data_IF_095707990517
#
_entry.id   IF_095707990517
#
_cell.length_a   1.000
_cell.length_b   1.000
_cell.length_c   1.000
_cell.angle_alpha   90.00
_cell.angle_beta   90.00
_cell.angle_gamma   90.00
#
_symmetry.space_group_name_H-M   'P 1'
#
loop_
_entity.id
_entity.type
_entity.pdbx_description
1 polymer ?
#
# COMPACT_ATOMS: atom_id res chain seq x y z
N UNK A 1 -16.81 -42.61 36.03
CA UNK A 1 -16.61 -42.22 34.32
C UNK A 1 -16.64 -41.00 34.03
N UNK A 2 -15.81 -39.93 33.57
CA UNK A 2 -15.66 -39.10 32.74
C UNK A 2 -15.02 -37.76 34.10
N UNK A 3 -14.08 -38.50 34.68
CA UNK A 3 -12.95 -36.74 35.56
C UNK A 3 -11.41 -37.41 34.64
N UNK A 4 -11.26 -37.16 33.68
CA UNK A 4 -9.71 -37.50 33.30
C UNK A 4 -9.72 -37.43 31.71
N UNK A 5 -9.46 -36.29 31.02
CA UNK A 5 -9.72 -36.21 29.62
C UNK A 5 -9.46 -34.53 29.32
N UNK A 6 -8.66 -33.79 29.86
CA UNK A 6 -8.31 -32.58 29.90
C UNK A 6 -6.75 -31.73 30.33
N UNK A 7 -5.97 -32.54 29.99
CA UNK A 7 -4.51 -32.22 29.90
C UNK A 7 -3.74 -33.74 29.20
N UNK A 8 -4.34 -33.57 27.59
CA UNK A 8 -3.40 -33.55 26.37
C UNK A 8 -3.68 -32.96 25.13
N UNK A 9 -3.05 -31.71 25.36
CA UNK A 9 -3.55 -30.72 24.24
C UNK A 9 -2.32 -29.48 24.47
N UNK A 10 -1.07 -29.47 25.20
CA UNK A 10 -0.07 -28.50 24.62
C UNK A 10 1.37 -29.21 25.14
N UNK A 11 1.38 -30.67 24.04
CA UNK A 11 2.66 -31.41 24.60
C UNK A 11 3.16 -31.72 22.57
N UNK A 12 2.61 -30.60 21.40
CA UNK A 12 2.95 -31.30 19.96
C UNK A 12 3.35 -30.33 19.67
N UNK A 13 4.24 -29.03 19.95
CA UNK A 13 5.36 -28.70 19.15
C UNK A 13 6.70 -28.61 20.05
N UNK A 14 7.53 -28.81 19.51
CA UNK A 14 9.10 -28.59 19.57
C UNK A 14 10.21 -29.46 19.06
N UNK A 15 10.38 -30.34 17.75
CA UNK A 15 11.70 -30.68 17.60
C UNK A 15 11.37 -29.45 15.69
N UNK A 16 12.69 -29.16 15.46
CA UNK A 16 14.51 -29.75 15.91
C UNK A 16 14.92 -28.12 15.33
N UNK A 17 15.90 -27.90 16.97
CA UNK A 17 17.23 -27.71 15.95
C UNK A 17 18.10 -28.23 17.18
N UNK A 18 18.96 -29.03 17.11
CA UNK A 18 20.23 -29.00 18.34
C UNK A 18 21.57 -28.32 17.53
N UNK A 19 22.33 -27.74 18.77
CA UNK A 19 23.75 -27.47 18.64
C UNK A 19 24.79 -28.25 18.53
N UNK A 20 26.21 -28.06 18.26
CA UNK A 20 26.69 -29.49 17.88
C UNK A 20 27.88 -29.07 18.82
N UNK A 21 28.25 -30.13 19.33
CA UNK A 21 29.13 -30.08 20.96
C UNK A 21 30.41 -29.42 20.85
N UNK A 22 30.88 -28.99 22.13
CA UNK A 22 32.56 -27.96 21.70
C UNK A 22 33.91 -29.16 21.40
N UNK A 23 34.68 -28.13 21.04
CA UNK A 23 36.29 -28.87 21.60
C UNK A 23 36.85 -27.92 21.90
N UNK A 24 38.14 -28.73 22.46
CA UNK A 24 38.53 -27.52 23.56
C UNK A 24 39.81 -26.59 23.37
N UNK A 25 39.68 -25.87 24.39
CA UNK A 25 40.93 -24.86 24.85
C UNK A 25 42.39 -25.30 24.79
N UNK A 26 43.59 -24.38 24.38
CA UNK A 26 44.02 -23.26 25.32
C UNK A 26 44.09 -22.37 25.01
N UNK A 27 44.97 -21.10 25.94
CA UNK A 27 44.97 -20.61 27.43
C UNK A 27 45.79 -19.91 27.26
N UNK A 28 45.74 -18.65 28.52
CA UNK A 28 46.25 -17.41 28.79
C UNK A 28 45.73 -16.17 27.60
N UNK A 29 45.84 -14.94 28.05
CA UNK A 29 46.44 -14.26 29.15
C UNK A 29 45.38 -13.11 29.83
N UNK A 30 45.05 -12.82 31.32
CA UNK A 30 44.53 -11.65 31.61
C UNK A 30 44.86 -10.23 31.10
N UNK A 31 43.73 -9.41 31.19
CA UNK A 31 44.08 -7.95 32.02
C UNK A 31 42.88 -7.08 32.29
N UNK A 32 42.94 -7.04 34.00
CA UNK A 32 41.56 -5.78 34.08
C UNK A 32 41.49 -4.83 34.10
N UNK A 33 40.35 -4.06 34.09
CA UNK A 33 39.84 -3.04 34.59
C UNK A 33 38.59 -2.98 34.75
N UNK A 34 37.77 -2.65 35.48
CA UNK A 34 37.64 -1.49 36.49
C UNK A 34 36.51 -0.67 35.29
N UNK A 35 34.96 0.56 36.14
CA UNK A 35 34.70 -0.04 37.35
C UNK A 35 33.13 0.42 37.11
N UNK A 36 31.52 0.15 37.30
CA UNK A 36 31.29 -0.08 38.71
C UNK A 36 30.45 1.55 39.26
N UNK A 37 29.62 1.91 39.30
CA UNK A 37 28.56 2.38 40.26
C UNK A 37 27.30 2.44 39.58
N UNK A 38 25.67 2.79 40.14
CA UNK A 38 25.83 2.69 41.35
C UNK A 38 24.35 4.25 41.85
N UNK A 39 23.62 4.06 41.94
CA UNK A 39 22.51 4.84 43.20
C UNK A 39 20.97 4.32 43.16
N UNK A 40 20.64 4.01 44.24
CA UNK A 40 19.57 4.00 44.72
C UNK A 40 18.96 4.82 45.30
N UNK A 41 17.43 4.97 45.23
CA UNK A 41 16.45 5.45 46.37
C UNK A 41 15.35 6.01 45.36
N UNK A 42 13.92 6.03 45.99
CA UNK A 42 13.64 5.78 47.32
C UNK A 42 11.94 5.58 47.35
N UNK A 43 11.88 4.64 48.85
CA UNK A 43 10.43 4.07 48.97
C UNK A 43 9.55 5.28 49.77
N UNK A 44 8.57 4.96 49.84
CA UNK A 44 7.51 5.28 51.18
C UNK A 44 6.71 6.77 50.79
N UNK A 45 5.48 6.93 50.58
CA UNK A 45 4.14 6.90 51.63
C UNK A 45 3.23 6.11 51.60
N UNK A 46 2.88 5.31 53.10
CA UNK A 46 1.45 4.96 53.52
C UNK A 46 0.83 6.52 54.08
N UNK A 47 -0.26 6.35 53.84
CA UNK A 47 -0.46 6.77 55.14
C UNK A 47 -2.89 6.68 54.98
N UNK A 48 -2.76 5.25 55.40
CA UNK A 48 -4.42 4.62 56.42
C UNK A 48 -5.47 5.81 56.15
N UNK A 49 -6.83 5.34 55.84
CA UNK A 49 -7.99 5.13 56.72
C UNK A 49 -9.39 4.44 56.66
N UNK A 50 -9.58 3.26 57.76
CA UNK A 50 -10.55 2.56 57.68
C UNK A 50 -11.13 1.75 56.23
N UNK A 51 -11.85 0.56 56.38
CA UNK A 51 -12.44 -0.33 56.40
C UNK A 51 -13.90 -0.45 56.96
N UNK A 52 -14.66 -0.19 56.98
CA UNK A 52 -16.01 -0.34 57.47
C UNK A 52 -16.48 -2.12 57.30
N UNK A 53 -16.38 -3.25 58.23
CA UNK A 53 -16.88 -4.39 58.27
C UNK A 53 -18.51 -4.28 58.32
N UNK A 54 -18.94 -3.98 57.04
CA UNK A 54 -20.60 -4.41 56.75
C UNK A 54 -21.13 -4.32 55.70
N UNK A 55 -21.15 -5.50 55.04
CA UNK A 55 -21.81 -6.20 54.03
C UNK A 55 -21.48 -7.32 52.81
N UNK A 56 -22.29 -8.54 52.85
CA UNK A 56 -21.67 -9.71 51.95
C UNK A 56 -22.42 -9.40 50.72
N UNK A 57 -21.58 -8.85 49.75
CA UNK A 57 -21.88 -9.41 48.46
C UNK A 57 -20.93 -8.59 47.15
N UNK A 58 -19.86 -9.71 47.33
CA UNK A 58 -19.16 -9.44 45.28
C UNK A 58 -17.59 -10.30 45.37
N UNK A 59 -17.60 -11.70 45.05
CA UNK A 59 -16.63 -12.21 45.05
C UNK A 59 -16.82 -12.75 43.74
N UNK A 60 -17.97 -12.55 42.35
CA UNK A 60 -17.74 -12.85 41.14
C UNK A 60 -17.39 -11.73 40.41
N UNK A 61 -16.90 -10.96 40.17
CA UNK A 61 -16.89 -9.86 39.44
C UNK A 61 -15.21 -9.51 39.18
N UNK A 62 -14.20 -9.45 40.10
CA UNK A 62 -13.52 -9.13 39.71
C UNK A 62 -12.00 -10.11 38.90
N UNK A 63 -12.98 -11.60 38.45
CA UNK A 63 -12.18 -12.52 37.63
C UNK A 63 -13.14 -12.00 36.38
N UNK A 64 -14.22 -11.40 36.26
CA UNK A 64 -14.69 -10.75 34.97
C UNK A 64 -13.51 -9.96 34.26
N UNK A 65 -13.68 -9.05 35.20
CA UNK A 65 -12.74 -8.00 34.58
C UNK A 65 -11.43 -8.02 34.31
N UNK A 66 -10.65 -8.88 34.91
CA UNK A 66 -8.88 -9.19 34.22
C UNK A 66 -9.53 -10.28 33.00
N UNK A 67 -10.98 -11.11 32.95
CA UNK A 67 -10.48 -11.76 31.76
C UNK A 67 -11.39 -10.63 30.38
N UNK A 68 -11.81 -9.75 30.47
CA UNK A 68 -12.45 -8.48 29.63
C UNK A 68 -11.34 -7.88 29.27
N UNK A 69 -10.14 -7.41 30.71
CA UNK A 69 -9.20 -6.66 29.88
C UNK A 69 -8.14 -7.36 29.04
N UNK A 70 -8.10 -9.19 29.23
CA UNK A 70 -7.28 -9.79 28.64
C UNK A 70 -7.55 -10.10 27.22
N UNK A 71 -8.73 -10.01 27.00
CA UNK A 71 -10.11 -10.56 25.65
C UNK A 71 -9.29 -9.37 24.63
N UNK A 72 -9.75 -8.18 25.28
CA UNK A 72 -9.90 -6.71 24.89
C UNK A 72 -8.00 -6.31 24.25
N UNK A 73 -7.61 -6.55 25.21
CA UNK A 73 -5.99 -6.41 24.96
C UNK A 73 -5.12 -7.22 23.73
N UNK A 74 -5.99 -8.76 24.01
CA UNK A 74 -5.61 -10.20 23.05
C UNK A 74 -6.15 -9.39 21.40
N UNK A 75 -7.35 -8.76 21.44
CA UNK A 75 -8.15 -8.37 19.98
C UNK A 75 -7.06 -6.63 19.74
N UNK A 76 -6.93 -6.53 20.65
CA UNK A 76 -5.88 -5.06 20.31
C UNK A 76 -4.89 -5.32 20.02
N UNK A 77 -4.20 -6.00 20.41
CA UNK A 77 -2.81 -6.66 19.95
C UNK A 77 -2.90 -7.44 18.69
N UNK A 78 -3.60 -8.12 18.45
CA UNK A 78 -3.93 -8.96 16.96
C UNK A 78 -4.42 -7.88 15.75
N UNK A 79 -5.32 -7.13 16.17
CA UNK A 79 -5.45 -6.11 15.39
C UNK A 79 -4.21 -4.82 15.10
N UNK A 80 -3.97 -4.62 16.40
CA UNK A 80 -2.46 -3.74 16.05
C UNK A 80 -1.37 -4.70 15.03
N UNK A 81 -1.31 -5.82 15.72
CA UNK A 81 -0.39 -6.88 14.31
C UNK A 81 -0.83 -7.07 13.12
N UNK A 82 -1.87 -7.32 12.87
CA UNK A 82 -2.41 -6.92 11.57
C UNK A 82 -2.89 -6.06 10.82
N UNK A 83 -3.12 -4.32 11.67
CA UNK A 83 -2.93 -3.02 11.03
C UNK A 83 -1.19 -3.15 10.80
N UNK A 84 -0.45 -3.96 11.57
CA UNK A 84 1.16 -3.26 11.48
C UNK A 84 1.35 -4.19 10.25
N UNK A 85 1.09 -5.18 10.09
CA UNK A 85 1.80 -6.26 8.79
C UNK A 85 0.79 -5.69 7.82
N UNK A 86 -0.42 -5.21 7.40
CA UNK A 86 -0.64 -4.60 6.27
C UNK A 86 -0.55 -3.03 5.86
N UNK A 87 0.21 -2.37 7.36
CA UNK A 87 1.14 -1.35 6.52
C UNK A 87 2.43 -1.92 6.21
N UNK A 88 2.92 -2.95 6.60
CA UNK A 88 4.06 -3.37 6.29
C UNK A 88 4.15 -3.57 4.43
N UNK A 89 2.49 -4.60 4.45
CA UNK A 89 2.66 -4.83 2.88
C UNK A 89 2.13 -3.65 1.69
N UNK A 90 1.43 -2.70 2.56
CA UNK A 90 1.98 -1.57 1.81
C UNK A 90 2.93 -0.81 1.50
N UNK A 91 3.71 -0.71 2.51
CA UNK A 91 5.18 0.18 2.50
C UNK A 91 5.86 -0.71 1.24
N UNK A 92 5.73 -2.17 1.30
CA UNK A 92 6.41 -2.56 0.23
C UNK A 92 6.03 -2.52 -1.22
N UNK A 93 4.28 -2.32 -0.98
CA UNK A 93 4.21 -2.02 -2.83
C UNK A 93 3.84 -0.57 -3.26
N UNK A 94 4.72 0.02 -4.04
CA UNK A 94 4.97 1.31 -4.64
C UNK A 94 4.60 1.39 -5.89
N UNK A 95 4.26 2.68 -7.01
CA UNK A 95 4.56 2.59 -8.16
C UNK A 95 6.14 2.86 -8.67
N UNK A 96 6.58 2.15 -9.99
CA UNK A 96 8.09 1.95 -10.16
C UNK A 96 8.56 3.40 -10.35
N UNK A 97 7.68 4.44 -10.40
CA UNK A 97 8.18 5.58 -10.91
C UNK A 97 8.75 6.41 -9.24
N UNK A 98 9.24 6.21 -8.52
CA UNK A 98 10.09 6.50 -7.63
C UNK A 98 10.65 7.58 -8.03
N UNK A 99 10.37 9.04 -8.35
CA UNK A 99 11.05 10.18 -8.90
C UNK A 99 12.23 10.23 -7.30
N UNK A 100 13.01 10.27 -7.90
CA UNK A 100 14.38 11.04 -7.15
C UNK A 100 13.68 12.14 -6.14
N UNK A 101 13.45 11.84 -4.72
CA UNK A 101 13.24 12.96 -3.73
C UNK A 101 13.94 14.05 -3.91
N UNK A 102 13.00 14.75 -4.46
CA UNK A 102 13.63 16.19 -4.74
C UNK A 102 13.60 17.15 -3.78
N UNK A 103 14.52 16.96 -2.51
CA UNK A 103 14.56 17.26 -1.37
C UNK A 103 14.80 18.81 -0.71
N UNK A 104 14.59 19.28 -2.40
CA UNK A 104 14.78 21.21 -2.12
C UNK A 104 13.59 21.72 -2.97
N UNK A 105 12.81 21.23 -3.55
CA UNK A 105 11.64 21.53 -4.21
C UNK A 105 10.93 22.60 -3.25
N UNK A 106 10.65 23.85 -3.04
CA UNK A 106 9.77 24.54 -2.44
C UNK A 106 8.20 23.77 -2.24
N UNK A 107 7.91 22.84 -1.28
CA UNK A 107 6.41 22.40 -1.13
C UNK A 107 5.33 23.53 -2.12
N UNK A 108 4.89 23.03 -2.98
CA UNK A 108 3.98 22.89 -3.64
C UNK A 108 2.93 21.89 -3.63
N UNK A 109 1.47 21.78 -3.32
CA UNK A 109 0.68 21.17 -2.49
C UNK A 109 0.56 20.07 -4.33
N UNK A 110 0.63 20.43 -5.62
CA UNK A 110 0.76 19.56 -6.74
C UNK A 110 2.10 19.39 -6.94
N UNK A 111 2.55 18.38 -7.74
CA UNK A 111 3.83 18.48 -8.16
C UNK A 111 3.23 17.90 -10.07
N UNK A 112 3.71 18.95 -11.42
CA UNK A 112 3.93 18.44 -12.79
C UNK A 112 5.05 18.14 -13.02
N UNK A 113 5.23 17.62 -13.89
CA UNK A 113 6.01 17.29 -14.79
C UNK A 113 6.01 18.84 -15.61
N UNK A 114 6.99 19.01 -16.42
CA UNK A 114 7.58 19.69 -17.84
C UNK A 114 6.73 19.38 -18.75
N UNK A 115 6.15 18.27 -19.32
CA UNK A 115 5.85 17.35 -20.21
C UNK A 115 4.03 17.12 -20.13
N UNK A 116 2.91 17.84 -20.70
CA UNK A 116 1.83 17.29 -21.06
C UNK A 116 1.69 17.12 -22.25
N UNK A 117 0.33 15.79 -22.58
CA UNK A 117 0.03 15.92 -24.12
C UNK A 117 -0.18 17.29 -24.13
N UNK A 118 -0.20 17.65 -25.59
CA UNK A 118 -0.29 18.65 -26.91
C UNK A 118 -1.75 18.55 -27.14
N UNK A 119 -2.38 17.93 -27.29
CA UNK A 119 -3.99 17.31 -28.02
C UNK A 119 -4.37 16.58 -25.99
N UNK A 120 -5.75 16.95 -26.47
CA UNK A 120 -6.84 16.67 -25.25
C UNK A 120 -7.89 15.19 -25.61
N UNK A 121 -7.68 14.91 -26.81
CA UNK A 121 -8.34 14.03 -26.77
C UNK A 121 -7.76 12.42 -27.32
N UNK A 122 -7.21 11.45 -25.91
CA UNK A 122 -6.27 10.48 -25.80
C UNK A 122 -6.61 9.59 -26.69
N UNK A 123 -6.71 8.78 -27.58
CA UNK A 123 -6.97 7.46 -27.96
C UNK A 123 -6.27 5.92 -26.50
N UNK A 124 -6.67 5.17 -26.32
CA UNK A 124 -6.45 4.47 -25.35
C UNK A 124 -6.72 2.77 -25.33
N UNK A 125 -6.15 2.01 -25.09
CA UNK A 125 -5.93 0.34 -25.72
C UNK A 125 -5.78 -0.44 -24.11
N UNK A 126 -6.45 -1.32 -23.85
CA UNK A 126 -6.06 -2.44 -23.70
C UNK A 126 -5.63 -3.30 -24.16
N UNK A 127 -4.38 -4.07 -24.20
CA UNK A 127 -4.04 -5.21 -25.02
C UNK A 127 -3.59 -6.33 -23.76
N UNK A 128 -3.68 -7.80 -24.36
CA UNK A 128 -3.39 -8.93 -24.22
C UNK A 128 -2.15 -9.71 -24.73
N UNK A 129 -1.20 -9.00 -24.78
CA UNK A 129 -0.12 -9.23 -25.95
C UNK A 129 0.57 -10.77 -24.94
N UNK A 130 0.28 -11.16 -24.07
CA UNK A 130 1.21 -12.14 -23.22
C UNK A 130 -0.12 -13.57 -22.69
N UNK A 131 -1.11 -13.35 -23.54
CA UNK A 131 -2.60 -14.29 -23.27
C UNK A 131 -3.20 -14.45 -21.84
N UNK A 132 -2.79 -13.43 -20.96
CA UNK A 132 -3.16 -13.53 -19.31
C UNK A 132 -4.43 -13.95 -18.73
N UNK A 133 -5.41 -13.12 -19.47
CA UNK A 133 -6.63 -13.31 -19.24
C UNK A 133 -7.69 -14.65 -19.50
N UNK A 134 -7.56 -15.37 -18.69
CA UNK A 134 -7.50 -17.27 -18.82
C UNK A 134 -9.57 -17.46 -18.65
N UNK A 135 -10.29 -16.34 -17.95
CA UNK A 135 -11.71 -16.88 -17.94
C UNK A 135 -12.00 -15.78 -18.77
N UNK A 136 -13.58 -15.97 -19.20
CA UNK A 136 -14.56 -15.22 -19.77
C UNK A 136 -14.99 -13.94 -19.02
N UNK A 137 -15.07 -12.52 -19.46
CA UNK A 137 -15.59 -11.56 -18.70
C UNK A 137 -14.11 -10.89 -17.89
N UNK A 138 -12.84 -11.55 -17.82
CA UNK A 138 -11.85 -10.86 -17.22
C UNK A 138 -11.26 -9.40 -18.13
N UNK A 139 -10.89 -10.13 -19.11
CA UNK A 139 -10.70 -8.79 -19.94
C UNK A 139 -11.51 -7.82 -20.02
N UNK A 140 -12.73 -8.07 -20.07
CA UNK A 140 -13.76 -6.51 -19.87
C UNK A 140 -13.87 -6.07 -18.92
N UNK A 141 -14.10 -6.80 -18.03
CA UNK A 141 -13.92 -6.31 -16.67
C UNK A 141 -12.67 -5.57 -16.18
N UNK A 142 -11.52 -6.02 -16.53
CA UNK A 142 -10.48 -4.64 -16.86
C UNK A 142 -11.06 -3.65 -17.12
N UNK A 143 -11.17 -3.76 -18.67
CA UNK A 143 -11.29 -2.89 -19.92
C UNK A 143 -12.11 -1.59 -19.24
N UNK A 144 -13.45 -2.23 -18.16
CA UNK A 144 -14.40 -1.30 -17.64
C UNK A 144 -13.95 -0.39 -16.80
N UNK A 145 -13.28 -1.10 -15.91
CA UNK A 145 -12.28 -1.01 -14.40
C UNK A 145 -11.03 0.58 -15.17
N UNK A 146 -10.37 0.32 -16.17
CA UNK A 146 -9.46 1.10 -16.81
C UNK A 146 -10.50 2.48 -17.39
N UNK A 147 -11.79 2.57 -18.21
CA UNK A 147 -12.57 3.47 -18.51
C UNK A 147 -13.35 4.02 -17.63
N UNK A 148 -13.04 3.44 -16.47
CA UNK A 148 -13.79 4.67 -15.42
C UNK A 148 -12.89 5.28 -14.65
N UNK A 149 -12.09 4.75 -14.53
CA UNK A 149 -10.78 5.67 -14.29
C UNK A 149 -10.25 6.77 -14.71
N UNK A 150 -10.52 6.60 -16.22
CA UNK A 150 -9.94 7.56 -17.75
C UNK A 150 -11.57 8.48 -17.09
N UNK A 151 -12.54 8.16 -17.07
CA UNK A 151 -13.40 9.16 -16.79
C UNK A 151 -13.34 9.75 -15.68
N UNK A 152 -12.92 9.53 -14.41
CA UNK A 152 -12.78 10.21 -13.06
C UNK A 152 -11.47 11.07 -13.83
N UNK A 153 -10.47 10.99 -14.59
CA UNK A 153 -9.82 12.69 -14.94
C UNK A 153 -10.61 13.00 -15.96
N UNK A 154 -11.05 12.62 -16.93
CA UNK A 154 -11.96 13.28 -17.46
C UNK A 154 -12.37 14.61 -16.82
N UNK A 155 -13.48 14.05 -15.25
CA UNK A 155 -14.03 14.72 -14.89
C UNK A 155 -13.41 15.76 -14.04
N UNK A 156 -12.12 14.99 -14.00
CA UNK A 156 -11.42 15.80 -12.42
C UNK A 156 -10.55 17.15 -13.83
N UNK A 157 -10.95 16.93 -15.31
CA UNK A 157 -10.52 18.18 -15.73
C UNK A 157 -11.34 19.11 -16.43
N UNK A 158 -12.58 18.94 -15.74
CA UNK A 158 -13.75 19.30 -16.00
C UNK A 158 -14.26 19.30 -17.42
N UNK A 159 -13.48 17.73 -18.28
CA UNK A 159 -14.40 17.24 -19.46
C UNK A 159 -13.12 17.78 -21.00
N UNK A 160 -12.02 18.95 -20.41
CA UNK A 160 -10.83 19.16 -21.25
C UNK A 160 -9.97 18.12 -21.76
N UNK A 161 -9.75 17.51 -21.09
CA UNK A 161 -9.46 15.79 -21.27
C UNK A 161 -10.50 14.75 -21.61
N UNK A 162 -10.77 14.29 -23.10
CA UNK A 162 -11.44 12.76 -23.20
C UNK A 162 -10.72 11.65 -23.55
N UNK A 163 -11.17 10.63 -23.89
CA UNK A 163 -10.81 9.04 -24.17
C UNK A 163 -11.63 8.29 -24.73
N UNK A 164 -10.78 7.96 -25.94
CA UNK A 164 -11.47 7.06 -26.80
C UNK A 164 -10.99 5.72 -27.00
N UNK A 165 -11.63 4.89 -26.93
CA UNK A 165 -11.51 3.43 -26.75
C UNK A 165 -10.92 2.74 -27.97
N UNK A 166 -10.04 2.73 -28.18
CA UNK A 166 -9.64 2.18 -29.66
C UNK A 166 -9.22 0.63 -29.24
N UNK A 167 -9.52 -0.03 -28.61
CA UNK A 167 -9.08 -1.72 -27.96
C UNK A 167 -9.64 -2.68 -28.93
N UNK A 168 -10.66 -3.12 -29.81
CA UNK A 168 -11.08 -3.36 -30.92
C UNK A 168 -10.97 -3.10 -32.11
N UNK A 169 -10.29 -2.03 -32.22
CA UNK A 169 -10.17 -1.52 -33.43
C UNK A 169 -8.57 -1.66 -33.78
N UNK A 170 -7.66 -1.46 -35.10
CA UNK A 170 -6.70 -1.19 -35.30
C UNK A 170 -5.50 -0.03 -35.67
N UNK A 171 -6.72 1.45 -34.92
CA UNK A 171 -6.15 2.40 -34.72
C UNK A 171 -4.79 2.33 -33.75
N UNK A 172 -3.75 2.96 -33.53
CA UNK A 172 -2.93 3.41 -32.57
C UNK A 172 -3.54 4.12 -31.77
N UNK A 173 -2.88 3.84 -30.27
CA UNK A 173 -2.98 4.33 -29.11
C UNK A 173 -2.17 5.06 -28.60
N UNK A 174 -2.81 6.21 -28.14
CA UNK A 174 -1.94 7.07 -27.60
C UNK A 174 -1.55 6.91 -26.08
N UNK A 175 -2.48 6.09 -25.21
CA UNK A 175 -3.04 5.50 -23.31
C UNK A 175 -2.42 3.78 -24.24
N UNK A 176 -1.42 3.44 -24.29
CA UNK A 176 -1.52 1.62 -24.26
C UNK A 176 -1.06 1.09 -22.81
N UNK A 177 -2.29 0.18 -22.76
CA UNK A 177 -2.49 -0.72 -21.36
C UNK A 177 -2.06 -1.87 -21.74
N UNK A 178 -1.64 -2.42 -20.56
CA UNK A 178 -1.22 -4.51 -20.77
C UNK A 178 -0.95 -4.41 -19.26
N UNK A 179 -1.33 -6.21 -19.28
CA UNK A 179 -0.50 -6.80 -17.85
C UNK A 179 0.96 -7.73 -18.23
N UNK A 180 1.75 -7.50 -17.64
CA UNK A 180 2.92 -8.33 -18.18
C UNK A 180 3.09 -8.75 -16.82
N UNK A 181 5.01 -9.85 -16.76
CA UNK A 181 5.78 -10.56 -15.65
C UNK A 181 7.10 -10.62 -16.10
N UNK A 182 8.24 -9.62 -15.05
CA UNK A 182 9.35 -9.71 -15.68
C UNK A 182 9.54 -8.81 -16.24
N UNK A 183 10.96 -8.82 -17.07
CA UNK A 183 11.31 -8.01 -17.94
C UNK A 183 10.05 -8.37 -19.28
N UNK A 184 9.86 -7.55 -20.07
CA UNK A 184 8.59 -7.61 -20.67
C UNK A 184 9.35 -6.04 -22.12
N UNK A 185 10.60 -5.46 -22.05
CA UNK A 185 10.80 -4.66 -23.43
C UNK A 185 10.79 -3.67 -23.38
N UNK A 186 10.09 -3.37 -22.56
CA UNK A 186 10.55 -1.81 -22.14
C UNK A 186 11.53 -1.24 -21.33
N UNK A 187 12.69 -2.00 -20.99
CA UNK A 187 13.48 -1.86 -19.64
C UNK A 187 13.03 -1.44 -18.38
N UNK A 188 11.79 -1.63 -18.27
CA UNK A 188 11.39 -1.22 -17.22
C UNK A 188 10.94 -2.96 -16.09
N UNK A 189 11.99 -3.57 -15.80
CA UNK A 189 11.21 -4.91 -15.62
C UNK A 189 10.45 -5.07 -13.81
N UNK A 190 9.38 -5.84 -14.07
CA UNK A 190 8.51 -6.24 -12.78
C UNK A 190 9.24 -7.16 -11.73
N UNK A 191 9.22 -7.25 -10.62
CA UNK A 191 9.91 -7.86 -9.80
C UNK A 191 9.15 -8.87 -9.09
N UNK A 192 7.61 -9.26 -9.24
CA UNK A 192 7.43 -10.11 -9.23
C UNK A 192 5.75 -9.75 -8.15
N UNK A 193 6.05 -10.72 -6.94
CA UNK A 193 5.06 -10.36 -5.87
C UNK A 193 5.63 -9.40 -4.82
N UNK A 194 4.46 -8.05 -4.48
CA UNK A 194 5.33 -6.99 -3.78
C UNK A 194 5.93 -6.38 -4.64
N UNK A 195 6.60 -5.36 -4.28
CA UNK A 195 7.43 -4.50 -4.61
C UNK A 195 6.66 -3.66 -5.44
N UNK A 196 6.97 -3.75 -6.81
CA UNK A 196 6.81 -2.91 -8.27
C UNK A 196 5.69 -3.77 -8.89
N UNK A 197 4.43 -3.14 -8.56
CA UNK A 197 2.77 -3.57 -8.59
C UNK A 197 2.85 -2.82 -10.15
N UNK A 198 2.85 -1.79 -10.68
CA UNK A 198 2.75 -1.50 -11.81
C UNK A 198 3.68 -0.27 -12.41
N UNK A 199 3.67 0.42 -13.91
CA UNK A 199 4.66 1.44 -13.96
C UNK A 199 4.10 2.25 -14.98
N UNK A 200 4.13 3.57 -15.49
CA UNK A 200 3.52 4.26 -16.40
C UNK A 200 4.49 5.34 -17.07
N UNK A 201 4.64 5.42 -18.30
CA UNK A 201 5.46 6.15 -18.88
C UNK A 201 5.01 8.00 -18.66
N UNK A 202 5.40 9.14 -18.72
CA UNK A 202 5.03 10.50 -18.69
C UNK A 202 4.46 10.61 -19.92
N UNK A 203 3.66 11.64 -20.44
CA UNK A 203 3.35 12.26 -21.61
C UNK A 203 4.35 11.93 -22.53
N UNK A 204 3.49 11.21 -23.58
CA UNK A 204 4.55 11.25 -25.08
C UNK A 204 5.12 9.58 -24.91
N UNK A 205 5.45 9.04 -24.10
CA UNK A 205 5.27 7.51 -23.71
C UNK A 205 4.52 6.51 -23.98
N UNK A 206 3.54 7.03 -23.52
CA UNK A 206 1.96 6.38 -23.44
C UNK A 206 2.00 5.45 -22.42
N UNK A 207 2.65 4.61 -22.01
CA UNK A 207 2.80 3.47 -21.55
C UNK A 207 2.20 3.13 -19.98
N UNK A 208 1.19 2.62 -19.92
CA UNK A 208 0.73 1.97 -18.39
C UNK A 208 0.54 -0.06 -17.98
N UNK A 209 1.69 -0.41 -17.70
CA UNK A 209 1.79 -1.64 -17.77
C UNK A 209 1.51 -2.13 -15.97
N UNK A 210 1.19 -3.09 -15.56
CA UNK A 210 1.14 -3.62 -14.66
C UNK A 210 1.62 -5.04 -14.43
N UNK A 211 1.86 -5.27 -13.29
CA UNK A 211 2.62 -6.69 -13.33
C UNK A 211 1.57 -7.54 -13.00
N UNK A 212 1.15 -9.22 -13.80
CA UNK A 212 0.37 -9.95 -13.58
C UNK A 212 0.55 -11.27 -12.49
N UNK A 213 2.13 -10.63 -11.95
CA UNK A 213 2.78 -11.60 -10.95
C UNK A 213 1.66 -11.34 -9.26
N UNK A 214 1.43 -10.36 -9.24
CA UNK A 214 0.25 -10.17 -8.23
C UNK A 214 -0.82 -10.61 -8.47
N UNK A 215 -1.95 -10.75 -7.21
CA UNK A 215 -3.54 -10.76 -6.98
C UNK A 215 -3.89 -9.59 -6.95
N UNK A 216 -4.35 -9.42 -8.38
CA UNK A 216 -5.21 -8.06 -8.29
C UNK A 216 -6.97 -8.50 -8.24
N UNK A 217 -7.49 -7.24 -7.67
CA UNK A 217 -9.06 -7.63 -7.67
C UNK A 217 -9.22 -6.03 -7.93
N UNK A 218 -11.24 -6.58 -7.96
CA UNK A 218 -11.54 -5.13 -8.37
C UNK A 218 -11.88 -5.17 -6.75
N UNK A 219 -11.40 -3.60 -6.37
CA UNK A 219 -12.04 -3.28 -4.52
C UNK A 219 -10.81 -3.81 -3.39
N UNK A 220 -9.59 -4.15 -4.21
CA UNK A 220 -8.88 -4.65 -2.59
C UNK A 220 -9.01 -5.07 -1.82
N UNK A 221 -9.97 -6.22 -1.71
CA UNK A 221 -10.43 -6.42 -0.87
C UNK A 221 -9.42 -7.73 -0.03
N UNK A 222 -9.14 -8.67 -1.09
CA UNK A 222 -8.10 -10.02 -1.23
C UNK A 222 -6.98 -9.78 -1.70
N UNK A 223 -6.51 -8.42 -2.04
CA UNK A 223 -5.81 -8.51 -3.38
C UNK A 223 -5.28 -6.65 -3.71
N UNK A 224 -4.04 -6.63 -4.95
CA UNK A 224 -3.99 -5.01 -4.84
C UNK A 224 -5.18 -4.81 -5.58
N UNK A 225 -6.10 -3.59 -5.41
CA UNK A 225 -7.31 -2.56 -5.95
C UNK A 225 -7.05 -2.40 -7.54
N UNK A 226 -6.85 -3.04 -8.42
CA UNK A 226 -6.64 -2.43 -9.88
C UNK A 226 -7.13 -0.92 -9.57
N UNK A 227 -8.26 -0.37 -9.40
CA UNK A 227 -8.79 0.83 -9.29
C UNK A 227 -8.41 1.56 -9.04
N UNK A 228 -7.55 1.61 -7.98
CA UNK A 228 -6.60 2.58 -7.65
C UNK A 228 -4.93 2.86 -8.07
N UNK A 229 -4.50 1.50 -8.51
CA UNK A 229 -3.14 1.50 -8.94
C UNK A 229 -3.55 2.00 -10.29
N UNK A 230 -4.68 1.56 -11.34
CA UNK A 230 -4.69 2.45 -12.61
C UNK A 230 -4.77 4.24 -12.75
N UNK A 231 -5.75 4.47 -11.82
CA UNK A 231 -5.85 5.68 -11.41
C UNK A 231 -5.00 6.76 -11.13
N UNK A 232 -3.71 5.92 -10.03
CA UNK A 232 -2.71 6.52 -9.79
C UNK A 232 -2.12 6.24 -10.88
N UNK A 233 -1.40 5.25 -11.75
CA UNK A 233 -1.03 5.15 -13.16
C UNK A 233 -1.34 6.28 -14.59
N UNK A 234 -2.28 5.96 -14.68
CA UNK A 234 -3.15 7.60 -15.35
C UNK A 234 -2.99 8.37 -15.15
N UNK A 235 -2.70 9.29 -13.60
CA UNK A 235 -2.26 10.40 -13.36
C UNK A 235 -0.84 10.97 -13.90
N UNK A 236 0.41 9.90 -13.61
CA UNK A 236 1.30 9.90 -13.98
C UNK A 236 2.16 9.87 -15.73
N UNK A 237 0.89 8.92 -16.61
CA UNK A 237 0.64 9.48 -17.74
C UNK A 237 -0.07 10.28 -18.75
N UNK A 238 -0.65 10.89 -17.87
CA UNK A 238 -1.22 12.48 -17.82
C UNK A 238 -0.35 13.82 -17.33
N UNK A 239 0.82 13.06 -16.71
CA UNK A 239 1.75 14.52 -16.21
C UNK A 239 2.33 14.91 -15.12
N UNK A 240 1.19 14.19 -13.81
CA UNK A 240 1.13 14.85 -12.56
C UNK A 240 2.49 13.90 -12.28
N UNK A 241 3.03 14.33 -11.15
CA UNK A 241 4.24 13.48 -10.48
C UNK A 241 3.58 13.08 -8.89
N UNK A 242 4.29 12.31 -8.30
CA UNK A 242 4.14 12.21 -6.52
C UNK A 242 3.68 13.61 -6.23
N UNK A 243 2.36 13.45 -4.92
CA UNK A 243 1.94 13.98 -4.11
C UNK A 243 2.64 13.64 -2.64
N UNK A 244 2.53 14.95 -1.96
CA UNK A 244 2.93 14.31 -0.62
C UNK A 244 1.92 14.44 0.23
N UNK A 245 0.97 14.31 -0.43
CA UNK A 245 -0.60 14.91 0.65
C UNK A 245 -1.14 13.36 0.71
N UNK A 246 -1.49 12.69 1.64
CA UNK A 246 -1.30 11.37 2.67
C UNK A 246 -2.71 10.64 1.63
N UNK A 247 -3.78 12.02 1.50
CA UNK A 247 -4.93 11.56 0.91
C UNK A 247 -5.51 11.29 -0.83
N UNK A 248 -4.20 11.82 -1.63
CA UNK A 248 -4.18 12.09 -2.66
C UNK A 248 -3.87 10.86 -3.62
N UNK A 249 -4.30 10.44 -4.56
CA UNK A 249 -4.69 9.13 -5.26
C UNK A 249 -2.87 9.31 -5.58
N UNK A 250 -2.25 10.26 -6.28
CA UNK A 250 -0.98 10.49 -6.22
C UNK A 250 -0.15 10.31 -5.11
N UNK A 251 -0.02 9.97 -3.91
CA UNK A 251 0.56 9.51 -3.31
C UNK A 251 1.11 8.41 -3.56
N UNK A 252 2.84 8.17 -3.10
CA UNK A 252 3.85 7.34 -3.58
C UNK A 252 3.54 5.81 -3.08
N UNK A 253 2.60 5.79 -1.79
CA UNK A 253 2.46 4.57 -1.28
C UNK A 253 1.26 4.60 -1.75
N UNK A 254 0.56 2.75 -1.79
CA UNK A 254 -0.58 3.02 -2.23
C UNK A 254 -1.74 3.06 -0.81
N UNK A 255 -2.88 3.26 -1.26
CA UNK A 255 -3.63 3.09 0.10
C UNK A 255 -4.20 1.70 0.27
N UNK A 256 -4.74 1.46 1.32
CA UNK A 256 -5.93 0.53 1.76
C UNK A 256 -7.24 0.70 0.85
N UNK A 257 -7.27 -0.83 0.31
CA UNK A 257 -9.10 -0.66 -0.12
C UNK A 257 -10.15 0.16 0.47
N UNK A 258 -10.34 1.69 -0.09
CA UNK A 258 -11.33 2.49 -0.01
C UNK A 258 -12.59 2.39 -0.68
N UNK A 259 -13.68 1.97 0.07
CA UNK A 259 -15.07 1.59 -0.67
C UNK A 259 -15.21 3.20 -1.75
N UNK A 260 -14.60 4.06 -1.41
CA UNK A 260 -15.36 5.51 -2.08
C UNK A 260 -13.91 6.21 -2.07
N UNK A 261 -13.33 5.30 -3.37
CA UNK A 261 -11.77 5.47 -4.41
C UNK A 261 -12.38 6.88 -5.22
N UNK A 262 -11.96 7.78 -4.71
CA UNK A 262 -12.24 9.52 -5.10
C UNK A 262 -10.68 10.18 -5.66
N UNK A 263 -10.38 11.00 -6.33
CA UNK A 263 -9.31 12.10 -6.38
C UNK A 263 -9.77 13.25 -5.18
N UNK A 264 -8.48 13.09 -5.14
CA UNK A 264 -7.90 14.54 -3.93
C UNK A 264 -8.35 15.94 -4.26
N UNK A 265 -8.61 17.29 -3.57
CA UNK A 265 -8.48 18.60 -4.28
C UNK A 265 -6.88 18.61 -4.67
N UNK A 266 -6.14 18.02 -4.18
CA UNK A 266 -4.42 18.08 -4.58
C UNK A 266 -4.76 17.20 -6.22
N UNK A 267 -4.61 16.36 -6.47
CA UNK A 267 -5.27 15.29 -7.60
C UNK A 267 -6.35 16.33 -8.77
N UNK A 268 -6.62 17.01 -8.34
CA UNK A 268 -7.55 17.74 -9.05
C UNK A 268 -7.45 18.98 -9.84
N UNK A 269 -6.91 19.90 -8.65
CA UNK A 269 -5.90 21.30 -9.09
C UNK A 269 -4.49 21.02 -9.56
N UNK A 270 -3.97 19.85 -9.87
CA UNK A 270 -2.85 19.30 -10.64
C UNK A 270 -3.20 19.13 -11.68
N UNK A 271 -4.35 18.08 -12.39
CA UNK A 271 -4.58 18.23 -13.63
C UNK A 271 -5.10 19.27 -14.25
N UNK A 272 -6.02 20.06 -13.65
CA UNK A 272 -6.87 21.37 -13.68
C UNK A 272 -5.18 22.50 -14.02
N UNK A 273 -4.63 22.69 -13.22
CA UNK A 273 -3.54 22.95 -13.69
C UNK A 273 -2.34 22.76 -15.46
N UNK A 274 -2.55 21.38 -15.67
CA UNK A 274 -2.20 21.05 -17.02
C UNK A 274 -2.60 21.86 -17.90
N UNK A 275 -4.16 21.48 -17.92
CA UNK A 275 -4.98 20.95 -19.07
C UNK A 275 -6.45 22.15 -19.25
N UNK A 276 -6.58 23.04 -18.18
CA UNK A 276 -7.31 24.42 -18.10
C UNK A 276 -6.45 25.46 -18.43
N UNK A 277 -5.26 25.68 -18.69
CA UNK A 277 -4.06 27.03 -19.27
C UNK A 277 -4.69 27.04 -20.51
N UNK A 278 -5.43 28.01 -20.69
CA UNK A 278 -5.71 28.69 -22.12
C UNK A 278 -5.25 28.72 -23.21
N UNK A 279 -4.20 28.13 -23.56
CA UNK A 279 -3.75 27.60 -25.14
C UNK A 279 -4.28 26.90 -26.02
N UNK A 280 -5.15 26.79 -25.96
CA UNK A 280 -6.26 26.75 -27.40
C UNK A 280 -6.64 27.35 -28.05
N UNK A 281 -5.83 28.34 -28.31
CA UNK A 281 -5.66 29.62 -29.74
C UNK A 281 -4.43 30.03 -29.56
N UNK A 282 -3.64 29.37 -30.27
CA UNK A 282 -2.23 29.94 -30.89
C UNK A 282 -1.72 28.87 -32.25
N UNK A 283 -2.44 28.30 -32.76
CA UNK A 283 -2.05 28.08 -34.44
C UNK A 283 -2.48 29.03 -35.40
N UNK A 284 -1.10 29.77 -35.73
CA UNK A 284 -0.82 30.30 -36.73
C UNK A 284 -0.80 30.16 -38.16
#
# INVERSE_FOLDING_TARGET
>A
MARRLLLALVALIHLVIAPPPSLNRPDLVNHHTSASDRFQRASHAEQSYAIDLDNEDTAEDDLKNFQLETLENESHESSNQQEQQLEDIINERRCHKAGIEDKHARAKRYVTNEYKWLFTNLRWKLRDPYHLFKKEGDFETVRQTLAHALDMWSRASDGQLTFDDVTDSNATADLDMFFARWDHGDHEPFDGKGGIVAHSGYPMEGKVHFDASELWTINGKNGIDLRYVTLHELGHALGLRHSEEKGAIMHPIYRRADHRLALAEDDIDGIRALYHSADSQQGL
#
